data_IF_051475562127
#
_entry.id   IF_051475562127
#
_cell.length_a   1.000
_cell.length_b   1.000
_cell.length_c   1.000
_cell.angle_alpha   90.00
_cell.angle_beta   90.00
_cell.angle_gamma   90.00
#
_symmetry.space_group_name_H-M   'P 1'
#
loop_
_entity.id
_entity.type
_entity.pdbx_description
1 polymer ?
#
# COMPACT_ATOMS: atom_id res chain seq x y z
N UNK A 1 -54.86 8.23 69.48
CA UNK A 1 -53.57 7.95 68.89
C UNK A 1 -52.51 7.17 67.58
N UNK A 2 -52.84 7.87 66.66
CA UNK A 2 -52.09 7.26 65.15
C UNK A 2 -50.73 8.09 64.78
N UNK A 3 -49.97 6.87 65.03
CA UNK A 3 -48.64 6.72 64.47
C UNK A 3 -48.29 6.99 63.36
N UNK A 4 -47.92 7.91 62.26
CA UNK A 4 -47.79 7.50 61.04
C UNK A 4 -46.45 7.24 60.53
N UNK A 5 -46.26 6.46 60.18
CA UNK A 5 -44.40 5.86 59.67
C UNK A 5 -44.16 6.22 58.08
N UNK A 6 -43.38 7.47 58.11
CA UNK A 6 -43.04 7.64 57.15
C UNK A 6 -41.52 6.47 56.25
N UNK A 7 -41.89 5.59 55.53
CA UNK A 7 -41.24 5.42 54.98
C UNK A 7 -40.45 6.05 53.75
N UNK A 8 -38.63 6.51 54.31
CA UNK A 8 -38.33 7.15 53.42
C UNK A 8 -37.85 6.36 51.86
N UNK A 9 -38.22 6.71 51.12
CA UNK A 9 -37.82 5.58 49.73
C UNK A 9 -36.38 6.39 48.98
N UNK A 10 -35.37 5.68 49.56
CA UNK A 10 -34.65 6.35 48.57
C UNK A 10 -34.02 5.64 47.16
N UNK A 11 -33.99 6.34 46.41
CA UNK A 11 -34.10 6.04 44.85
C UNK A 11 -32.71 6.63 45.16
N UNK A 12 -31.93 5.33 44.57
CA UNK A 12 -30.58 5.08 44.36
C UNK A 12 -30.10 5.24 42.75
N UNK A 13 -29.88 6.56 42.20
CA UNK A 13 -29.74 6.69 40.84
C UNK A 13 -28.37 6.01 40.57
N UNK A 14 -27.80 4.90 40.12
CA UNK A 14 -27.23 4.51 39.58
C UNK A 14 -26.94 4.87 38.00
N UNK A 15 -26.17 6.12 38.04
CA UNK A 15 -25.52 6.49 36.98
C UNK A 15 -24.29 5.78 36.33
N UNK A 16 -25.01 5.17 35.58
CA UNK A 16 -24.01 4.14 34.42
C UNK A 16 -23.16 5.06 33.90
N UNK A 17 -21.64 5.64 34.00
CA UNK A 17 -20.80 6.17 32.98
C UNK A 17 -20.14 5.06 32.35
N UNK A 18 -21.27 5.35 31.14
CA UNK A 18 -20.58 4.73 29.88
C UNK A 18 -19.62 5.73 29.66
N UNK A 19 -18.45 5.18 29.99
CA UNK A 19 -16.94 5.42 29.41
C UNK A 19 -16.90 5.28 28.49
N UNK A 20 -17.35 5.93 27.04
CA UNK A 20 -16.98 5.87 25.95
C UNK A 20 -15.61 5.75 25.49
N UNK A 21 -14.73 4.92 25.31
CA UNK A 21 -13.65 4.89 25.11
C UNK A 21 -13.24 5.96 23.58
N UNK A 22 -13.37 7.13 23.47
CA UNK A 22 -13.07 7.91 22.06
C UNK A 22 -11.64 6.78 21.65
N UNK A 23 -11.87 6.14 20.67
CA UNK A 23 -11.33 5.29 19.86
C UNK A 23 -11.15 6.52 19.18
N UNK A 24 -9.54 7.61 19.00
CA UNK A 24 -9.10 8.54 18.25
C UNK A 24 -9.38 7.83 16.95
N UNK A 25 -10.52 8.36 15.87
CA UNK A 25 -10.43 7.99 15.13
C UNK A 25 -9.79 8.28 14.04
N UNK A 26 -8.98 7.66 13.37
CA UNK A 26 -7.85 7.66 12.83
C UNK A 26 -8.00 8.61 11.52
N UNK A 27 -7.42 9.47 10.51
CA UNK A 27 -7.33 10.04 9.41
C UNK A 27 -7.63 9.43 8.49
N UNK A 28 -8.98 10.30 7.96
CA UNK A 28 -9.80 9.57 6.26
C UNK A 28 -9.92 10.56 5.63
N UNK A 29 -9.76 9.61 4.48
CA UNK A 29 -9.51 10.70 3.09
C UNK A 29 -10.78 10.77 2.54
N UNK A 30 -12.07 10.98 3.27
CA UNK A 30 -13.03 11.07 2.80
C UNK A 30 -14.02 12.17 2.11
N UNK A 31 -12.92 13.22 1.52
CA UNK A 31 -13.63 13.93 1.01
C UNK A 31 -12.47 13.89 -0.54
N UNK A 32 -11.45 12.97 -0.49
CA UNK A 32 -10.80 12.61 -1.51
C UNK A 32 -12.00 11.41 -2.36
N UNK A 33 -12.26 11.13 -1.75
CA UNK A 33 -13.06 9.22 -1.93
C UNK A 33 -14.53 9.18 -1.86
N UNK A 34 -14.68 10.98 -2.04
CA UNK A 34 -16.66 11.47 -1.35
C UNK A 34 -17.28 10.75 -3.14
N UNK A 35 -17.84 9.93 -2.98
CA UNK A 35 -18.87 9.49 -4.03
C UNK A 35 -17.87 8.02 -5.27
N UNK A 36 -16.82 7.97 -4.73
CA UNK A 36 -16.38 6.27 -5.19
C UNK A 36 -16.73 5.44 -4.59
N UNK A 37 -17.07 4.49 -5.39
CA UNK A 37 -16.99 2.54 -5.17
C UNK A 37 -16.16 2.30 -5.68
N UNK A 38 -15.13 2.80 -6.57
CA UNK A 38 -13.71 2.13 -7.25
C UNK A 38 -12.59 3.05 -7.16
N UNK A 39 -11.48 2.90 -7.58
CA UNK A 39 -10.62 4.01 -7.85
C UNK A 39 -9.46 3.15 -8.43
N UNK A 40 -8.36 3.47 -9.40
CA UNK A 40 -7.26 3.04 -10.58
C UNK A 40 -6.13 3.67 -9.80
N UNK A 41 -5.23 3.33 -9.66
CA UNK A 41 -3.56 4.09 -9.54
C UNK A 41 -2.62 3.37 -9.91
N UNK A 42 -1.76 4.00 -10.98
CA UNK A 42 -0.47 3.53 -11.15
C UNK A 42 0.24 4.13 -10.95
N UNK A 43 1.09 3.39 -9.75
CA UNK A 43 2.57 3.88 -8.48
C UNK A 43 3.35 3.78 -9.86
N UNK A 44 4.31 4.50 -10.06
CA UNK A 44 5.85 4.51 -10.96
C UNK A 44 6.79 4.75 -9.98
N UNK A 45 7.58 3.74 -9.77
CA UNK A 45 8.75 3.75 -8.63
C UNK A 45 10.40 3.99 -9.43
N UNK A 46 10.85 5.14 -9.61
CA UNK A 46 12.24 5.50 -10.17
C UNK A 46 13.22 5.77 -8.84
N UNK A 47 13.42 5.03 -7.97
CA UNK A 47 14.51 4.79 -6.60
C UNK A 47 15.69 3.92 -6.36
N UNK A 48 16.45 4.38 -6.23
CA UNK A 48 18.14 4.02 -6.49
C UNK A 48 18.74 3.93 -4.65
N UNK A 49 17.58 3.37 -3.89
CA UNK A 49 17.56 2.92 -2.53
C UNK A 49 16.62 1.90 -2.49
N UNK A 50 17.20 0.88 -1.98
CA UNK A 50 16.28 -0.39 -1.91
C UNK A 50 15.42 -0.14 -0.50
N UNK A 51 15.93 0.06 0.23
CA UNK A 51 15.10 0.96 1.81
C UNK A 51 14.16 1.75 1.32
N UNK A 52 14.31 2.73 0.91
CA UNK A 52 13.31 3.04 0.66
C UNK A 52 12.50 3.16 -0.45
N UNK A 53 12.44 2.04 -1.64
CA UNK A 53 11.76 1.18 -2.38
C UNK A 53 11.22 0.26 -1.55
N UNK A 54 11.61 -0.53 -0.49
CA UNK A 54 10.42 -1.22 0.22
C UNK A 54 9.66 -0.57 1.13
N UNK A 55 10.09 0.95 2.22
CA UNK A 55 8.82 1.81 2.50
C UNK A 55 7.99 1.91 1.71
N UNK A 56 8.41 2.28 0.38
CA UNK A 56 7.31 3.02 -0.55
C UNK A 56 6.09 1.67 -0.87
N UNK A 57 6.76 0.14 -1.19
CA UNK A 57 5.55 -0.43 -1.66
C UNK A 57 5.22 -0.84 -0.29
N UNK A 58 5.76 -0.86 0.72
CA UNK A 58 4.64 -0.93 2.23
C UNK A 58 3.48 -0.10 2.34
N UNK A 59 4.10 1.23 1.67
CA UNK A 59 2.95 2.84 1.43
C UNK A 59 1.73 2.13 0.48
N UNK A 60 2.23 1.77 -0.87
CA UNK A 60 1.22 0.97 -1.62
C UNK A 60 0.33 -0.30 -1.06
N UNK A 61 0.67 -0.79 0.14
CA UNK A 61 -0.60 -1.73 0.68
C UNK A 61 -1.11 -0.96 1.34
N UNK A 62 -0.40 0.14 2.52
CA UNK A 62 -1.17 0.75 3.41
C UNK A 62 -2.38 1.65 2.33
N UNK A 63 -2.67 1.87 1.17
CA UNK A 63 -3.00 3.14 0.62
C UNK A 63 -4.16 1.87 0.13
N UNK A 64 -3.79 0.70 -0.55
CA UNK A 64 -5.12 -0.53 -0.81
C UNK A 64 -5.87 -0.67 0.13
N UNK A 65 -5.16 -1.18 1.53
CA UNK A 65 -6.17 -1.40 2.49
C UNK A 65 -6.77 -0.41 3.26
N UNK A 66 -6.39 0.83 3.32
CA UNK A 66 -6.65 2.24 3.81
C UNK A 66 -7.71 2.48 2.95
N UNK A 67 -8.09 2.40 1.22
CA UNK A 67 -9.08 2.32 0.38
C UNK A 67 -10.18 1.45 0.64
N UNK A 68 -10.05 0.51 1.34
CA UNK A 68 -10.98 -1.03 1.32
C UNK A 68 -11.81 -0.36 2.49
N UNK A 69 -10.92 0.09 3.58
CA UNK A 69 -11.13 0.47 4.98
C UNK A 69 -12.64 1.41 4.78
N UNK A 70 -12.23 2.14 3.51
CA UNK A 70 -13.32 3.44 3.66
C UNK A 70 -13.87 3.06 2.65
N UNK A 71 -14.33 1.94 2.12
CA UNK A 71 -15.32 1.27 1.04
C UNK A 71 -15.46 1.67 0.04
N UNK A 72 -13.84 1.80 -0.45
CA UNK A 72 -13.53 2.05 -2.00
C UNK A 72 -12.74 0.86 -2.31
N UNK A 73 -12.82 0.24 -3.94
CA UNK A 73 -12.36 -0.83 -4.10
C UNK A 73 -11.15 -0.21 -4.84
N UNK A 74 -10.16 -0.53 -4.76
CA UNK A 74 -8.75 -0.04 -5.23
C UNK A 74 -8.26 -1.06 -6.28
N UNK A 75 -8.05 -0.60 -7.19
CA UNK A 75 -7.34 -1.57 -8.54
C UNK A 75 -5.94 -0.62 -8.89
N UNK A 76 -4.74 -1.04 -8.35
CA UNK A 76 -3.49 -0.92 -8.47
C UNK A 76 -2.57 -1.36 -9.07
N UNK A 77 -1.51 -0.77 -9.83
CA UNK A 77 -0.40 -1.15 -10.84
C UNK A 77 0.86 -0.54 -10.01
N UNK A 78 1.54 -1.34 -9.63
CA UNK A 78 3.09 -1.37 -9.72
C UNK A 78 3.97 -1.18 -11.07
N UNK A 79 4.51 -0.12 -11.46
CA UNK A 79 5.52 0.25 -12.32
C UNK A 79 6.94 0.44 -12.26
N UNK A 80 7.91 -0.51 -12.22
CA UNK A 80 9.10 -0.29 -11.71
C UNK A 80 9.93 0.10 -12.63
N UNK A 81 10.75 0.82 -12.77
CA UNK A 81 11.88 1.30 -13.91
C UNK A 81 13.03 2.07 -13.08
N UNK A 82 14.09 2.55 -14.13
CA UNK A 82 15.04 2.96 -13.75
C UNK A 82 16.21 2.01 -12.24
N UNK A 83 17.09 2.52 -12.04
CA UNK A 83 17.93 1.65 -11.00
C UNK A 83 17.34 0.83 -10.28
N UNK A 84 16.05 0.98 -9.75
CA UNK A 84 15.08 0.32 -8.97
C UNK A 84 14.86 -1.22 -9.49
N UNK A 85 15.33 -1.34 -10.67
CA UNK A 85 14.89 -2.78 -11.87
C UNK A 85 15.99 -4.10 -10.90
N UNK A 86 17.11 -3.45 -10.52
CA UNK A 86 18.18 -4.53 -9.52
C UNK A 86 17.62 -4.74 -8.79
N UNK A 87 16.95 -4.74 -7.93
CA UNK A 87 16.26 -4.62 -6.69
C UNK A 87 15.08 -6.12 -7.02
N UNK A 88 14.70 -6.38 -8.60
CA UNK A 88 13.52 -7.25 -8.62
C UNK A 88 14.29 -8.50 -8.60
N UNK A 89 15.68 -8.93 -8.79
CA UNK A 89 16.21 -9.62 -9.34
C UNK A 89 16.31 -11.10 -8.42
N UNK A 90 16.36 -12.40 -9.15
CA UNK A 90 16.60 -13.81 -8.10
C UNK A 90 18.50 -13.65 -7.58
N UNK A 91 19.11 -12.93 -8.82
CA UNK A 91 20.46 -13.22 -8.59
C UNK A 91 20.41 -11.93 -7.74
N UNK A 92 21.70 -11.81 -7.26
CA UNK A 92 22.15 -10.79 -6.18
C UNK A 92 23.41 -9.89 -6.45
N UNK A 93 24.10 -10.61 -7.47
CA UNK A 93 24.81 -9.71 -8.54
C UNK A 93 24.71 -7.80 -8.77
N UNK A 94 26.23 -7.65 -8.50
CA UNK A 94 25.90 -6.12 -7.84
C UNK A 94 25.26 -5.61 -7.02
N UNK A 95 24.53 -6.22 -5.86
CA UNK A 95 24.01 -5.69 -4.45
C UNK A 95 25.05 -5.68 -3.64
N UNK A 96 25.20 -4.79 -3.40
CA UNK A 96 26.36 -4.51 -2.08
C UNK A 96 25.54 -5.22 -0.85
N UNK A 97 26.68 -5.87 0.00
CA UNK A 97 26.39 -6.90 1.55
C UNK A 97 25.54 -5.99 2.23
N UNK A 98 25.65 -4.29 2.01
CA UNK A 98 24.87 -3.93 3.15
C UNK A 98 23.46 -3.29 2.69
N UNK A 99 22.98 -3.53 1.45
CA UNK A 99 21.66 -3.89 0.78
C UNK A 99 21.18 -5.24 0.78
N UNK A 100 21.66 -6.13 0.75
CA UNK A 100 21.05 -7.26 0.63
C UNK A 100 19.58 -7.52 1.77
N UNK A 101 19.87 -6.79 2.98
CA UNK A 101 18.51 -7.03 3.95
C UNK A 101 17.47 -6.17 3.43
N UNK A 102 17.30 -5.07 2.86
CA UNK A 102 17.01 -4.10 2.15
C UNK A 102 16.17 -4.57 0.67
N UNK A 103 16.88 -5.60 0.21
CA UNK A 103 16.71 -5.95 -1.08
C UNK A 103 15.70 -7.06 -0.61
N UNK A 104 15.73 -7.80 -0.29
CA UNK A 104 15.35 -9.03 0.46
C UNK A 104 14.00 -8.47 1.21
N UNK A 105 13.44 -7.12 1.98
CA UNK A 105 12.60 -6.44 1.92
C UNK A 105 11.73 -5.83 0.79
N UNK A 106 12.25 -5.15 -0.06
CA UNK A 106 11.87 -4.91 -1.69
C UNK A 106 10.70 -6.07 -2.10
N UNK A 107 11.90 -7.73 -2.17
CA UNK A 107 10.78 -8.63 -2.13
C UNK A 107 9.54 -9.34 -1.65
N UNK A 108 9.50 -9.28 -0.21
CA UNK A 108 8.32 -9.49 0.65
C UNK A 108 7.82 -8.45 0.30
N UNK A 109 7.97 -7.19 0.54
CA UNK A 109 6.66 -6.36 -0.13
C UNK A 109 5.77 -6.58 -1.33
N UNK A 110 6.59 -6.98 -2.44
CA UNK A 110 5.99 -7.41 -3.73
C UNK A 110 5.46 -8.51 -3.30
N UNK A 111 5.88 -9.72 -2.93
CA UNK A 111 5.41 -10.97 -2.57
C UNK A 111 3.52 -10.67 -2.08
N UNK A 112 4.07 -9.82 -1.06
CA UNK A 112 2.93 -9.55 -0.18
C UNK A 112 1.21 -8.63 -1.19
N UNK A 113 1.85 -7.67 -1.80
CA UNK A 113 1.28 -7.27 -2.45
C UNK A 113 0.60 -7.81 -4.02
N UNK A 114 1.35 -8.04 -4.30
CA UNK A 114 0.62 -9.58 -5.30
C UNK A 114 -0.55 -11.31 -4.65
N UNK A 115 -0.55 -11.26 -3.51
CA UNK A 115 -1.30 -11.84 -2.69
C UNK A 115 -2.47 -10.86 -2.29
N UNK A 116 -2.60 -9.34 -2.78
CA UNK A 116 -3.71 -8.45 -2.28
C UNK A 116 -4.29 -8.00 -3.68
N UNK A 117 -3.43 -8.61 -4.49
CA UNK A 117 -3.91 -8.55 -6.03
C UNK A 117 -3.57 -7.36 -7.09
N UNK A 118 -2.51 -6.98 -6.40
CA UNK A 118 -2.01 -5.59 -6.73
C UNK A 118 -0.47 -6.62 -7.97
N UNK A 119 -0.89 -5.96 -9.05
CA UNK A 119 0.67 -6.45 -10.35
C UNK A 119 1.47 -5.27 -9.99
N UNK A 120 2.84 -6.03 -9.97
CA UNK A 120 4.20 -5.18 -10.22
C UNK A 120 4.63 -5.51 -11.36
N UNK A 121 5.09 -4.50 -12.21
CA UNK A 121 5.39 -4.62 -13.39
C UNK A 121 7.35 -3.90 -13.34
N UNK A 122 7.94 -4.86 -13.90
CA UNK A 122 9.25 -4.21 -14.35
C UNK A 122 10.21 -3.73 -15.62
N UNK A 123 10.30 -2.11 -16.08
CA UNK A 123 10.55 -1.87 -17.27
C UNK A 123 11.90 -2.74 -17.78
N UNK A 124 11.45 -3.45 -18.88
CA UNK A 124 12.56 -3.99 -19.64
C UNK A 124 13.63 -2.87 -20.40
N UNK A 125 13.02 -2.26 -21.02
CA UNK A 125 14.34 -0.74 -21.48
C UNK A 125 15.32 -0.53 -19.79
N UNK A 126 14.85 -0.46 -18.27
CA UNK A 126 15.68 -0.21 -17.57
C UNK A 126 16.66 -1.76 -17.19
N UNK A 127 15.33 -2.56 -17.24
CA UNK A 127 16.21 -3.85 -16.92
C UNK A 127 17.88 -4.17 -17.86
N UNK A 128 17.47 -3.86 -18.78
CA UNK A 128 18.15 -3.95 -19.95
C UNK A 128 19.57 -2.53 -19.71
N UNK A 129 19.48 -1.56 -19.37
CA UNK A 129 20.30 -0.50 -18.98
C UNK A 129 21.19 -1.05 -17.83
N UNK A 130 20.63 -1.90 -16.86
CA UNK A 130 20.96 -2.71 -15.75
C UNK A 130 21.87 -3.30 -16.12
N UNK A 131 21.96 -4.10 -17.26
CA UNK A 131 22.51 -5.49 -17.79
C UNK A 131 22.02 -6.93 -16.91
N UNK A 132 20.56 -7.18 -16.73
CA UNK A 132 19.55 -7.78 -15.98
C UNK A 132 18.94 -7.98 -17.15
N UNK A 133 19.05 -9.61 -17.28
CA UNK A 133 18.05 -10.92 -18.04
C UNK A 133 16.85 -10.40 -17.22
N UNK A 134 15.70 -10.26 -18.17
CA UNK A 134 14.36 -10.81 -17.79
C UNK A 134 13.90 -11.45 -17.20
N UNK A 135 14.89 -12.71 -17.27
CA UNK A 135 14.43 -14.32 -16.67
C UNK A 135 14.64 -14.26 -14.99
N UNK A 136 16.06 -13.12 -14.79
CA UNK A 136 16.28 -13.49 -13.47
C UNK A 136 15.41 -12.45 -12.50
N UNK A 137 14.54 -11.91 -13.27
CA UNK A 137 13.39 -11.18 -12.24
C UNK A 137 12.53 -11.87 -11.38
N UNK A 138 12.41 -12.02 -10.27
CA UNK A 138 11.38 -12.55 -9.90
C UNK A 138 10.35 -12.78 -10.00
N UNK A 139 9.50 -13.92 -9.66
CA UNK A 139 8.23 -14.68 -10.13
C UNK A 139 6.83 -13.81 -10.05
N UNK A 140 7.03 -13.05 -9.09
CA UNK A 140 5.97 -12.29 -8.50
C UNK A 140 6.11 -10.80 -9.39
N UNK A 141 6.84 -10.40 -10.05
CA UNK A 141 7.07 -9.33 -11.02
C UNK A 141 6.99 -9.77 -12.52
N UNK A 142 6.23 -9.04 -13.64
CA UNK A 142 6.08 -9.29 -14.91
C UNK A 142 6.87 -7.98 -15.37
N UNK A 143 8.05 -8.62 -16.27
CA UNK A 143 8.61 -7.98 -16.95
C UNK A 143 8.00 -7.43 -17.83
N UNK A 144 8.10 -6.30 -18.68
CA UNK A 144 7.56 -4.98 -19.60
C UNK A 144 8.41 -4.83 -20.53
N UNK A 145 7.47 -4.13 -21.91
CA UNK A 145 8.56 -3.85 -22.67
C UNK A 145 9.49 -2.18 -22.43
N UNK A 146 8.28 -1.42 -21.91
CA UNK A 146 8.72 -0.36 -21.46
C UNK A 146 7.91 0.07 -20.45
N UNK A 147 8.13 0.69 -19.25
CA UNK A 147 7.42 1.01 -18.02
C UNK A 147 6.88 2.59 -18.64
N UNK A 148 7.49 3.14 -19.26
CA UNK A 148 6.05 4.25 -19.67
C UNK A 148 5.65 3.69 -20.47
N UNK A 149 5.35 3.29 -21.34
CA UNK A 149 4.12 2.43 -22.60
C UNK A 149 3.29 1.59 -21.32
N UNK A 150 3.51 1.08 -20.50
CA UNK A 150 2.62 0.59 -19.50
C UNK A 150 2.12 1.25 -19.13
N UNK A 151 2.68 2.80 -18.23
CA UNK A 151 2.19 3.88 -17.10
C UNK A 151 1.24 4.89 -18.59
N UNK A 152 1.56 5.09 -19.90
CA UNK A 152 0.43 5.64 -20.34
C UNK A 152 -0.80 4.57 -20.94
N UNK A 153 -0.28 3.56 -21.38
CA UNK A 153 -1.64 2.28 -21.07
C UNK A 153 -2.47 2.49 -20.26
N UNK A 154 -2.22 2.43 -18.97
CA UNK A 154 -3.16 2.44 -18.11
C UNK A 154 -3.38 3.78 -17.44
N UNK A 155 -2.63 4.53 -18.11
CA UNK A 155 -4.04 6.18 -17.91
C UNK A 155 -4.68 6.30 -18.93
N UNK A 156 -4.49 5.89 -20.11
CA UNK A 156 -5.60 5.83 -20.77
C UNK A 156 -6.90 4.58 -20.87
N UNK A 157 -6.76 3.85 -19.49
CA UNK A 157 -7.56 2.54 -19.02
C UNK A 157 -8.35 3.26 -17.61
N UNK A 158 -7.56 5.19 -17.92
CA UNK A 158 -8.51 5.45 -16.74
C UNK A 158 -7.59 5.05 -15.20
N UNK A 159 -6.16 5.05 -14.99
CA UNK A 159 -5.82 5.06 -13.35
C UNK A 159 -4.83 5.81 -13.94
N UNK A 160 -5.30 6.72 -12.98
CA UNK A 160 -3.75 8.00 -12.18
C UNK A 160 -2.71 7.26 -11.78
N UNK A 161 -1.83 8.48 -12.46
CA UNK A 161 -0.66 8.17 -12.30
C UNK A 161 0.05 8.93 -11.10
N UNK A 162 0.61 8.19 -9.67
CA UNK A 162 1.29 8.82 -8.86
C UNK A 162 2.82 8.01 -9.05
N UNK A 163 3.22 9.57 -9.10
CA UNK A 163 4.64 9.23 -9.59
C UNK A 163 5.94 9.16 -8.28
N UNK A 164 6.76 8.02 -8.17
CA UNK A 164 7.58 8.29 -7.15
C UNK A 164 9.28 8.52 -7.19
N UNK A 165 9.56 9.19 -7.04
CA UNK A 165 11.33 9.33 -6.74
C UNK A 165 12.31 9.11 -5.69
#
# INVERSE_FOLDING_TARGET
>A
MTTRNYVLTSLLCLAWLLGGVAHGAGLKDTDALRGLSSAKGVFMIDINDPSRVAHVLHVVEKTDTGMRKQGVTPHIIVVVIGPAVAFLTKDRRGISYMQERAVSQVQKEIHKLKTMGVRTEACGVALKGMDVDPKDVIDDVHPVGNGFISAIGYQAQGYELVPVY
#
